data_IF_914305655615
#
_entry.id   IF_914305655615
#
_cell.length_a   1.000
_cell.length_b   1.000
_cell.length_c   1.000
_cell.angle_alpha   90.00
_cell.angle_beta   90.00
_cell.angle_gamma   90.00
#
_symmetry.space_group_name_H-M   'P 1'
#
loop_
_entity.id
_entity.type
_entity.pdbx_description
1 polymer ?
#
# COMPACT_ATOMS: atom_id res chain seq x y z
N UNK A 1 -13.20 40.55 -35.38
CA UNK A 1 -12.49 39.63 -34.94
C UNK A 1 -12.17 38.83 -33.56
N UNK A 2 -13.54 38.54 -33.43
CA UNK A 2 -13.75 37.48 -32.01
C UNK A 2 -12.32 36.99 -31.62
N UNK A 3 -11.43 37.29 -30.70
CA UNK A 3 -10.83 35.55 -29.99
C UNK A 3 -11.16 34.47 -29.15
N UNK A 4 -11.97 33.30 -30.14
CA UNK A 4 -12.09 32.45 -29.23
C UNK A 4 -11.13 32.42 -28.28
N UNK A 5 -11.10 32.51 -26.78
CA UNK A 5 -10.74 32.19 -25.72
C UNK A 5 -11.57 30.49 -25.55
N UNK A 6 -10.77 29.40 -26.38
CA UNK A 6 -10.78 27.98 -26.39
C UNK A 6 -10.82 27.66 -24.73
N UNK A 7 -11.30 27.67 -23.59
CA UNK A 7 -11.13 27.11 -22.23
C UNK A 7 -11.19 25.86 -22.62
N UNK A 8 -10.31 24.45 -22.58
CA UNK A 8 -10.06 23.37 -22.61
C UNK A 8 -10.88 22.67 -21.36
N UNK A 9 -11.64 22.63 -21.61
CA UNK A 9 -12.71 21.74 -20.74
C UNK A 9 -12.73 20.33 -20.89
N UNK A 10 -11.64 20.11 -20.78
CA UNK A 10 -11.41 18.37 -21.15
C UNK A 10 -11.79 18.25 -19.47
N UNK A 11 -12.43 17.35 -18.95
CA UNK A 11 -12.74 17.03 -17.60
C UNK A 11 -10.93 16.30 -17.38
N UNK A 12 -10.14 16.81 -16.27
CA UNK A 12 -9.01 16.09 -15.86
C UNK A 12 -8.87 14.69 -15.17
N UNK A 13 -9.22 13.77 -16.03
CA UNK A 13 -9.46 12.46 -16.07
C UNK A 13 -8.05 11.60 -15.87
N UNK A 14 -6.57 12.15 -16.14
CA UNK A 14 -5.22 11.83 -15.76
C UNK A 14 -4.74 12.88 -14.77
N UNK A 15 -4.61 12.10 -13.74
CA UNK A 15 -3.04 12.67 -12.44
C UNK A 15 -2.36 12.65 -13.55
N UNK A 16 -1.52 14.20 -13.29
CA UNK A 16 -0.24 14.65 -13.34
C UNK A 16 0.99 13.35 -12.69
N UNK A 17 2.28 13.34 -13.24
CA UNK A 17 3.26 12.71 -12.51
C UNK A 17 3.48 13.23 -11.44
N UNK A 18 3.75 14.38 -10.99
CA UNK A 18 3.99 15.04 -9.71
C UNK A 18 3.22 14.56 -8.70
N UNK A 19 1.31 14.61 -8.96
CA UNK A 19 0.93 14.00 -8.11
C UNK A 19 0.41 13.02 -7.91
N UNK A 20 0.66 11.79 -8.93
CA UNK A 20 0.84 10.55 -8.68
C UNK A 20 2.35 10.71 -7.66
N UNK A 21 3.45 11.10 -7.97
CA UNK A 21 4.54 10.88 -7.28
C UNK A 21 4.26 11.78 -5.49
N UNK A 22 3.62 12.34 -5.34
CA UNK A 22 2.76 13.08 -3.87
C UNK A 22 1.93 11.94 -3.41
N UNK A 23 1.09 11.41 -4.02
CA UNK A 23 -0.08 10.28 -3.51
C UNK A 23 0.40 8.90 -2.87
N UNK A 24 1.57 8.83 -3.84
CA UNK A 24 2.34 7.66 -3.43
C UNK A 24 3.09 7.84 -2.46
N UNK A 25 3.76 8.95 -2.20
CA UNK A 25 4.60 9.73 -1.39
C UNK A 25 3.38 9.86 0.09
N UNK A 26 2.78 10.48 0.01
CA UNK A 26 1.71 10.21 1.61
C UNK A 26 1.35 9.07 1.78
N UNK A 27 1.20 8.24 1.03
CA UNK A 27 0.80 6.88 0.84
C UNK A 27 1.44 6.03 1.89
N UNK A 28 2.86 6.17 1.50
CA UNK A 28 3.85 5.70 1.92
C UNK A 28 3.96 6.09 3.60
N UNK A 29 4.27 7.13 3.92
CA UNK A 29 4.08 7.99 4.98
C UNK A 29 3.02 7.24 6.10
N UNK A 30 1.86 7.13 5.79
CA UNK A 30 1.02 6.76 6.27
C UNK A 30 0.79 5.29 6.42
N UNK A 31 1.07 4.26 5.66
CA UNK A 31 1.20 3.56 5.61
C UNK A 31 2.67 2.30 6.34
N UNK A 32 3.30 3.21 6.33
CA UNK A 32 4.51 2.56 7.34
C UNK A 32 3.96 3.69 8.63
N UNK A 33 4.20 4.44 9.49
CA UNK A 33 3.63 4.70 10.49
C UNK A 33 2.18 3.85 11.05
N UNK A 34 1.46 3.44 10.24
CA UNK A 34 0.37 3.01 10.97
C UNK A 34 0.84 1.38 11.02
N UNK A 35 1.50 0.66 10.14
CA UNK A 35 2.18 -0.65 10.36
C UNK A 35 3.01 -0.91 11.64
N UNK A 36 4.29 0.43 11.68
CA UNK A 36 4.89 0.46 12.57
C UNK A 36 3.93 0.73 14.26
N UNK A 37 3.25 1.82 14.13
CA UNK A 37 2.51 1.73 15.51
C UNK A 37 1.31 0.33 15.64
N UNK A 38 0.89 -0.68 14.57
CA UNK A 38 0.41 -1.55 15.21
C UNK A 38 1.20 -2.57 15.17
N UNK A 39 2.31 -2.98 14.32
CA UNK A 39 3.76 -3.68 15.09
C UNK A 39 4.63 -3.76 16.79
N UNK A 40 4.01 -1.82 17.01
CA UNK A 40 5.04 -2.12 18.28
C UNK A 40 3.82 -2.02 19.36
N UNK A 41 2.47 -2.27 19.21
CA UNK A 41 1.32 -2.60 20.34
C UNK A 41 1.44 -3.90 20.11
N UNK A 42 1.62 -4.78 19.13
CA UNK A 42 1.75 -6.37 19.12
C UNK A 42 2.80 -6.65 20.20
N UNK A 43 4.26 -6.10 20.17
CA UNK A 43 5.70 -6.68 20.38
C UNK A 43 5.13 -5.69 22.06
N UNK A 44 4.25 -4.99 21.99
CA UNK A 44 3.72 -4.29 23.38
C UNK A 44 2.66 -5.73 24.31
N UNK A 45 2.32 -6.38 23.97
CA UNK A 45 1.14 -7.31 24.16
C UNK A 45 1.92 -8.34 24.39
N UNK A 46 2.88 -8.94 23.26
CA UNK A 46 3.05 -10.00 23.27
C UNK A 46 5.04 -10.03 22.75
N UNK A 47 5.68 -9.49 23.97
CA UNK A 47 7.35 -9.59 23.68
C UNK A 47 8.32 -10.42 23.17
N UNK A 48 7.63 -11.50 23.15
CA UNK A 48 8.08 -12.61 22.60
C UNK A 48 8.34 -12.54 21.21
N UNK A 49 7.68 -12.10 20.61
CA UNK A 49 7.53 -11.98 19.15
C UNK A 49 8.08 -11.19 18.53
N UNK A 50 9.19 -10.25 19.52
CA UNK A 50 10.34 -9.45 18.70
C UNK A 50 11.59 -10.12 18.08
N UNK A 51 11.15 -11.52 18.59
CA UNK A 51 12.96 -12.18 18.76
C UNK A 51 12.10 -13.10 17.13
N UNK A 52 11.20 -12.89 16.26
CA UNK A 52 10.73 -13.46 15.23
C UNK A 52 11.38 -12.54 14.10
N UNK A 53 11.99 -12.97 13.30
CA UNK A 53 12.99 -12.07 12.20
C UNK A 53 12.65 -11.30 11.50
N UNK A 54 11.39 -11.33 11.09
CA UNK A 54 10.24 -10.23 10.39
C UNK A 54 10.02 -9.36 11.09
N UNK A 55 9.67 -9.37 12.69
CA UNK A 55 9.17 -8.38 13.59
C UNK A 55 10.21 -7.81 14.46
N UNK A 56 10.99 -7.89 13.93
CA UNK A 56 13.00 -7.97 15.11
C UNK A 56 12.85 -6.44 14.57
N UNK A 57 12.65 -6.00 13.85
CA UNK A 57 13.32 -4.53 12.72
C UNK A 57 11.88 -3.34 12.37
N UNK A 58 11.85 -2.49 13.46
CA UNK A 58 11.03 -1.56 12.66
C UNK A 58 11.65 -0.85 10.99
N UNK A 59 12.86 -1.07 11.24
CA UNK A 59 13.71 -0.39 9.80
C UNK A 59 12.98 -1.56 8.27
N UNK A 60 13.47 -2.66 9.12
CA UNK A 60 12.64 -4.29 7.93
C UNK A 60 11.50 -3.61 8.04
N UNK A 61 10.21 -3.78 8.82
CA UNK A 61 9.43 -3.53 8.55
C UNK A 61 8.64 -1.91 7.54
N UNK A 62 9.43 -0.92 7.68
CA UNK A 62 9.27 0.12 7.02
C UNK A 62 9.51 0.11 5.43
N UNK A 63 10.89 -0.79 5.04
CA UNK A 63 11.42 -0.79 3.99
C UNK A 63 10.56 -2.31 3.11
N UNK A 64 9.87 -3.00 4.44
CA UNK A 64 8.98 -3.88 3.54
C UNK A 64 7.72 -3.44 3.19
N UNK A 65 7.40 -2.58 3.71
CA UNK A 65 6.19 -1.73 3.42
C UNK A 65 5.82 -1.06 2.40
N UNK A 66 7.44 0.05 2.51
CA UNK A 66 7.49 0.73 1.43
C UNK A 66 7.55 0.42 -0.14
N UNK A 67 8.01 -1.29 -0.42
CA UNK A 67 8.04 -1.71 -1.70
C UNK A 67 6.95 -2.11 -2.05
N UNK A 68 5.89 -2.27 -1.53
CA UNK A 68 4.20 -2.65 -1.99
C UNK A 68 3.57 -1.16 -2.48
N UNK A 69 4.03 -0.24 -1.64
CA UNK A 69 3.52 1.43 -2.01
C UNK A 69 3.91 1.31 -3.47
N UNK A 70 5.02 1.34 -3.87
CA UNK A 70 5.35 1.84 -4.49
C UNK A 70 4.65 1.11 -5.86
N UNK A 71 4.84 -0.35 -5.70
CA UNK A 71 4.34 -1.19 -6.86
C UNK A 71 3.23 -1.01 -7.11
N UNK A 72 2.43 -0.58 -5.95
CA UNK A 72 0.59 -0.21 -6.14
C UNK A 72 0.69 1.29 -6.52
N UNK A 73 1.09 2.50 -6.09
CA UNK A 73 1.34 3.46 -6.99
C UNK A 73 1.13 3.12 -8.17
N UNK A 74 2.64 2.49 -8.87
CA UNK A 74 2.71 2.43 -10.60
C UNK A 74 1.63 1.79 -10.82
N UNK A 75 1.39 0.46 -10.63
CA UNK A 75 0.26 -0.30 -10.69
C UNK A 75 -1.09 0.88 -11.01
N UNK A 76 -1.44 1.40 -10.03
CA UNK A 76 -2.83 2.41 -9.88
C UNK A 76 -2.56 3.38 -11.24
N UNK A 77 -1.46 3.95 -11.32
CA UNK A 77 -0.88 5.15 -12.06
C UNK A 77 -1.36 4.19 -13.89
N UNK A 78 -0.55 3.43 -13.91
CA UNK A 78 -0.40 1.85 -15.34
C UNK A 78 -1.85 1.93 -15.62
N UNK A 79 -2.67 1.65 -14.86
CA UNK A 79 -4.21 0.65 -14.59
C UNK A 79 -4.84 2.43 -15.38
N UNK A 80 -4.90 3.18 -14.39
CA UNK A 80 -5.62 4.60 -15.22
C UNK A 80 -5.50 4.54 -16.29
N UNK A 81 -4.47 4.98 -16.63
CA UNK A 81 -3.70 5.39 -18.32
C UNK A 81 -4.20 4.24 -19.29
N UNK A 82 -4.85 3.65 -18.51
CA UNK A 82 -5.19 2.37 -19.74
C UNK A 82 -6.57 1.76 -20.21
N UNK A 83 -7.14 1.44 -19.27
CA UNK A 83 -8.63 0.80 -18.84
C UNK A 83 -9.57 1.70 -17.67
N UNK A 84 -10.57 1.60 -18.74
CA UNK A 84 -11.75 2.33 -17.79
C UNK A 84 -11.92 1.21 -16.69
N UNK A 85 -12.16 0.09 -16.25
CA UNK A 85 -12.07 -0.43 -15.20
C UNK A 85 -10.96 -0.59 -14.28
N UNK A 86 -9.98 0.47 -14.34
CA UNK A 86 -8.78 0.51 -13.69
C UNK A 86 -8.74 0.76 -11.50
N UNK A 87 -9.85 1.14 -11.20
CA UNK A 87 -10.33 1.17 -9.48
C UNK A 87 -10.54 -0.32 -9.43
N UNK A 88 -11.39 -1.31 -10.23
CA UNK A 88 -11.69 -2.58 -9.44
C UNK A 88 -10.66 -3.53 -9.81
N UNK A 89 -10.03 -3.06 -10.88
CA UNK A 89 -8.83 -4.12 -11.28
C UNK A 89 -7.50 -4.16 -10.52
N UNK A 90 -7.23 -2.27 -10.10
CA UNK A 90 -6.24 -2.89 -8.99
C UNK A 90 -7.11 -3.03 -7.57
N UNK A 91 -8.01 -3.30 -7.23
CA UNK A 91 -8.55 -4.10 -6.16
C UNK A 91 -8.29 -5.24 -6.35
N UNK A 92 -8.63 -6.04 -7.19
CA UNK A 92 -8.53 -7.46 -7.19
C UNK A 92 -7.15 -7.56 -7.47
N UNK A 93 -6.38 -7.03 -8.10
CA UNK A 93 -4.81 -7.55 -7.68
C UNK A 93 -4.14 -7.17 -6.99
N UNK A 94 -4.77 -6.27 -5.89
CA UNK A 94 -4.06 -6.04 -4.57
C UNK A 94 -4.57 -6.94 -3.72
N UNK A 95 -5.96 -7.60 -4.02
CA UNK A 95 -6.41 -8.63 -3.33
C UNK A 95 -5.46 -10.12 -3.72
N UNK A 96 -5.36 -9.99 -4.59
CA UNK A 96 -4.45 -11.66 -5.00
C UNK A 96 -3.32 -11.21 -4.21
N UNK A 97 -2.23 -10.17 -4.61
CA UNK A 97 -1.00 -9.96 -3.96
C UNK A 97 -1.00 -9.90 -2.40
N UNK A 98 -2.34 -9.90 -1.91
CA UNK A 98 -2.23 -9.68 -0.75
C UNK A 98 -2.49 -11.24 -0.13
N UNK A 99 -3.07 -11.88 -1.02
CA UNK A 99 -3.36 -13.44 -0.32
C UNK A 99 -1.78 -14.42 -0.97
N UNK A 100 -1.25 -13.91 -1.97
CA UNK A 100 0.13 -14.50 -2.03
C UNK A 100 1.31 -14.20 -0.95
N UNK A 101 1.01 -12.94 -0.98
CA UNK A 101 2.07 -12.67 0.65
C UNK A 101 1.92 -12.77 1.24
N UNK A 102 1.02 -13.44 2.15
CA UNK A 102 0.32 -14.33 3.94
C UNK A 102 1.22 -15.67 3.40
N UNK A 103 1.62 -16.01 2.08
CA UNK A 103 2.49 -17.64 2.21
C UNK A 103 3.82 -17.60 3.05
N UNK A 104 4.89 -16.79 2.17
CA UNK A 104 5.98 -16.39 3.57
C UNK A 104 5.39 -16.57 4.39
N UNK A 105 4.69 -15.91 5.19
CA UNK A 105 4.51 -16.14 6.97
C UNK A 105 4.63 -17.35 7.40
N UNK A 106 3.73 -18.19 6.93
CA UNK A 106 3.72 -19.89 7.18
C UNK A 106 4.70 -20.73 6.60
N UNK A 107 5.19 -20.13 5.54
CA UNK A 107 5.75 -21.19 5.01
C UNK A 107 6.97 -21.28 5.13
N UNK A 108 7.96 -19.98 5.49
CA UNK A 108 9.15 -19.69 5.29
C UNK A 108 9.70 -20.39 6.63
N UNK A 109 11.08 -21.20 6.84
CA UNK A 109 11.68 -21.54 7.91
C UNK A 109 12.81 -20.28 8.48
N UNK A 110 12.34 -19.41 9.45
CA UNK A 110 12.67 -18.40 10.10
C UNK A 110 12.50 -19.00 11.56
N UNK A 111 13.70 -18.28 12.31
CA UNK A 111 13.84 -18.76 13.55
C UNK A 111 13.19 -17.89 14.46
N UNK A 112 12.65 -18.63 15.66
CA UNK A 112 11.98 -17.84 16.54
C UNK A 112 9.98 -18.05 16.00
N UNK A 113 10.07 -18.66 15.13
CA UNK A 113 8.67 -18.94 14.19
C UNK A 113 7.83 -19.57 15.15
N UNK A 114 6.74 -18.76 15.74
CA UNK A 114 5.53 -19.18 15.89
C UNK A 114 4.45 -19.15 15.67
N UNK A 115 3.23 -19.60 15.50
CA UNK A 115 1.68 -19.57 14.79
C UNK A 115 1.40 -17.93 15.35
N UNK A 116 1.83 -17.69 16.29
CA UNK A 116 1.61 -16.64 16.87
C UNK A 116 1.95 -15.10 16.06
N UNK A 117 4.01 -15.48 15.98
CA UNK A 117 4.57 -14.38 15.33
C UNK A 117 3.90 -14.19 13.94
N UNK A 118 3.96 -15.80 13.02
CA UNK A 118 3.62 -15.85 11.62
C UNK A 118 1.91 -15.18 11.17
N UNK A 119 1.17 -15.50 12.41
CA UNK A 119 -0.52 -14.70 12.38
C UNK A 119 -0.15 -12.85 11.97
N UNK A 120 0.87 -12.50 13.25
CA UNK A 120 1.01 -11.10 13.70
C UNK A 120 1.36 -10.42 12.47
N UNK A 121 3.15 -11.34 11.48
CA UNK A 121 3.17 -10.81 10.40
C UNK A 121 2.54 -10.95 9.54
N UNK A 122 1.56 -11.82 9.18
CA UNK A 122 -0.29 -11.92 8.19
C UNK A 122 -0.79 -10.90 8.31
N UNK A 123 -1.09 -10.36 9.61
CA UNK A 123 -2.04 -9.50 9.81
C UNK A 123 -1.36 -7.66 9.59
N UNK A 124 0.12 -7.69 9.61
CA UNK A 124 1.12 -6.04 9.17
C UNK A 124 0.80 -6.36 7.83
N UNK A 125 0.50 -7.59 6.80
CA UNK A 125 0.49 -7.40 5.88
C UNK A 125 -1.36 -6.91 5.15
N UNK A 126 -2.22 -7.16 5.92
CA UNK A 126 -3.65 -7.05 5.84
C UNK A 126 -3.47 -5.40 6.27
N UNK A 127 -3.13 -5.27 6.96
CA UNK A 127 -3.44 -3.65 7.75
C UNK A 127 -2.43 -2.80 6.14
N UNK A 128 -1.37 -3.05 5.74
CA UNK A 128 -0.49 -2.53 5.18
C UNK A 128 -1.24 -2.41 3.61
N UNK A 129 -2.23 -3.66 3.30
CA UNK A 129 -2.86 -3.30 2.11
C UNK A 129 -3.59 -2.88 2.37
N UNK A 130 -4.95 -3.14 3.37
CA UNK A 130 -5.56 -2.04 3.96
C UNK A 130 -5.62 -0.46 3.57
N UNK A 131 -4.59 -0.07 4.33
CA UNK A 131 -4.15 1.20 4.28
C UNK A 131 -3.68 1.79 2.71
N UNK A 132 -2.97 0.91 2.21
CA UNK A 132 -2.25 1.49 0.41
C UNK A 132 -3.49 1.56 -0.20
N UNK A 133 -3.91 0.60 -0.39
CA UNK A 133 -5.66 0.63 -1.35
C UNK A 133 -6.23 1.36 -1.10
N UNK A 134 -6.90 1.83 -0.11
CA UNK A 134 -7.72 3.04 0.54
C UNK A 134 -7.41 4.32 -0.02
N UNK A 135 -5.84 4.53 0.87
CA UNK A 135 -5.49 5.59 0.50
C UNK A 135 -5.05 6.48 -0.84
N UNK A 136 -4.61 5.12 -1.74
CA UNK A 136 -4.42 5.62 -3.36
C UNK A 136 -5.83 5.80 -3.89
N UNK A 137 -6.92 4.78 -3.70
CA UNK A 137 -8.35 4.68 -4.31
C UNK A 137 -8.46 6.04 -3.95
N UNK A 138 -8.80 6.24 -2.42
CA UNK A 138 -9.28 7.77 -1.91
C UNK A 138 -8.99 9.16 -2.82
N UNK A 139 -7.60 9.02 -2.96
CA UNK A 139 -6.64 9.98 -3.64
C UNK A 139 -6.59 10.22 -4.60
N UNK A 140 -6.80 9.10 -5.60
CA UNK A 140 -6.73 9.35 -6.67
C UNK A 140 -8.51 9.89 -7.13
N UNK A 141 -9.34 9.40 -6.58
CA UNK A 141 -10.54 9.83 -6.59
C UNK A 141 -11.00 10.81 -6.08
N UNK A 142 -9.98 11.57 -5.40
CA UNK A 142 -10.65 13.02 -4.97
C UNK A 142 -9.96 13.79 -5.91
N UNK A 143 -8.78 13.76 -6.45
CA UNK A 143 -8.15 14.46 -7.25
C UNK A 143 -8.10 14.64 -8.67
N UNK A 144 -9.09 13.69 -9.44
CA UNK A 144 -9.79 13.06 -10.38
C UNK A 144 -11.09 13.96 -10.49
N UNK A 145 -12.00 14.32 -9.68
CA UNK A 145 -13.06 15.36 -9.49
C UNK A 145 -12.59 16.66 -9.35
#
# INVERSE_FOLDING_TARGET
>A
MTPHIEIDTQPKTQLSGSEWIKLGLVTAFVSIAVVLAVQALAIALWPEIALFAPLDSYVRSALFTSIPVIGATFLLAWLVGRQERAPQRFITISVIVLLVSIIPDYMLPVPNKTVLASSVAAFLHVVAALIIVVMLLTGYQRSAR
#
